data_IF_067562009895
#
_entry.id   IF_067562009895
#
_cell.length_a   1.000
_cell.length_b   1.000
_cell.length_c   1.000
_cell.angle_alpha   90.00
_cell.angle_beta   90.00
_cell.angle_gamma   90.00
#
_symmetry.space_group_name_H-M   'P 1'
#
loop_
_entity.id
_entity.type
_entity.pdbx_description
1 polymer ?
#
# COMPACT_ATOMS: atom_id res chain seq x y z
N UNK A 1 -0.27 -12.44 21.61
CA UNK A 1 -0.83 -11.75 20.83
C UNK A 1 0.54 -10.88 20.48
N UNK A 2 1.25 -11.49 19.24
CA UNK A 2 2.21 -10.56 18.43
C UNK A 2 1.47 -9.04 17.47
N UNK A 3 1.74 -8.42 18.02
CA UNK A 3 1.66 -7.15 17.25
C UNK A 3 1.72 -7.24 15.85
N UNK A 4 1.04 -6.87 15.29
CA UNK A 4 1.78 -6.32 13.55
C UNK A 4 2.36 -5.34 13.24
N UNK A 5 3.64 -5.72 12.44
CA UNK A 5 4.72 -4.98 12.16
C UNK A 5 4.27 -3.85 11.58
N UNK A 6 4.54 -2.89 11.77
CA UNK A 6 4.32 -1.35 10.85
C UNK A 6 5.07 -0.38 10.45
N UNK A 7 5.34 -0.46 8.90
CA UNK A 7 7.03 0.44 8.78
C UNK A 7 5.63 1.58 8.09
N UNK A 8 6.47 2.95 8.54
CA UNK A 8 6.24 4.33 8.11
C UNK A 8 7.39 5.01 6.51
N UNK A 9 7.20 4.81 5.75
CA UNK A 9 7.79 5.65 4.51
C UNK A 9 8.04 6.97 4.51
N UNK A 10 9.09 7.70 4.43
CA UNK A 10 8.97 9.30 4.08
C UNK A 10 10.24 9.22 3.00
N UNK A 11 9.61 9.97 1.98
CA UNK A 11 10.08 10.35 0.55
C UNK A 11 10.54 11.86 0.91
N UNK A 12 11.58 12.02 0.76
CA UNK A 12 12.44 13.69 0.44
C UNK A 12 12.54 14.06 -0.64
N UNK A 13 12.09 15.26 -1.04
CA UNK A 13 13.09 15.65 -2.59
C UNK A 13 12.20 15.57 -3.42
N UNK A 14 12.49 16.11 -4.99
CA UNK A 14 11.76 15.60 -6.02
C UNK A 14 11.95 14.17 -6.58
N UNK A 15 13.38 14.07 -6.11
CA UNK A 15 13.51 11.94 -6.75
C UNK A 15 12.87 11.37 -5.85
N UNK A 16 12.74 11.78 -4.76
CA UNK A 16 12.34 10.35 -3.63
C UNK A 16 10.63 10.90 -4.08
N UNK A 17 10.00 11.84 -4.09
CA UNK A 17 8.54 11.36 -4.52
C UNK A 17 8.11 10.87 -5.76
N UNK A 18 8.97 11.10 -6.42
CA UNK A 18 8.82 10.77 -7.95
C UNK A 18 8.96 9.35 -7.81
N UNK A 19 9.76 8.44 -7.41
CA UNK A 19 10.19 7.30 -7.03
C UNK A 19 8.78 6.58 -6.36
N UNK A 20 8.34 7.35 -4.97
CA UNK A 20 7.58 7.07 -4.35
C UNK A 20 5.99 6.80 -4.83
N UNK A 21 5.74 7.90 -6.05
CA UNK A 21 4.62 7.57 -7.01
C UNK A 21 4.80 6.23 -7.41
N UNK A 22 5.83 5.95 -8.42
CA UNK A 22 5.60 4.79 -9.17
C UNK A 22 6.16 3.44 -8.28
N UNK A 23 6.36 3.22 -6.95
CA UNK A 23 6.52 2.59 -6.08
C UNK A 23 5.20 2.10 -5.78
N UNK A 24 4.53 3.01 -5.55
CA UNK A 24 2.77 3.34 -4.84
C UNK A 24 1.40 2.84 -5.56
N UNK A 25 1.73 3.16 -6.71
CA UNK A 25 1.08 2.66 -8.24
C UNK A 25 1.39 0.79 -8.26
N UNK A 26 2.35 0.80 -8.35
CA UNK A 26 2.74 -0.25 -8.30
C UNK A 26 2.64 -1.87 -7.19
N UNK A 27 2.42 -1.25 -6.04
CA UNK A 27 2.47 -1.82 -4.82
C UNK A 27 0.50 -1.88 -4.43
N UNK A 28 -0.13 -0.61 -4.92
CA UNK A 28 -1.58 -1.00 -5.15
C UNK A 28 -2.34 -1.74 -6.24
N UNK A 29 -1.63 -1.95 -7.27
CA UNK A 29 -1.70 -3.07 -8.50
C UNK A 29 -1.47 -4.28 -8.05
N UNK A 30 -0.27 -4.36 -7.42
CA UNK A 30 0.09 -5.70 -6.74
C UNK A 30 -1.02 -6.56 -5.78
N UNK A 31 -1.25 -5.30 -4.74
CA UNK A 31 -2.49 -5.54 -3.80
C UNK A 31 -3.69 -5.29 -4.23
N UNK A 32 -4.48 -5.01 -5.73
CA UNK A 32 -5.64 -5.18 -6.05
C UNK A 32 -6.09 -3.99 -5.27
N UNK A 33 -5.44 -3.02 -4.50
CA UNK A 33 -6.41 -2.08 -4.31
C UNK A 33 -6.54 -0.84 -5.88
N UNK A 34 -7.52 -0.19 -5.57
CA UNK A 34 -7.76 0.88 -6.57
C UNK A 34 -7.42 1.95 -6.33
N UNK A 35 -6.98 2.89 -7.35
CA UNK A 35 -6.61 4.35 -7.36
C UNK A 35 -7.42 5.24 -6.22
N UNK A 36 -8.51 4.83 -5.95
CA UNK A 36 -9.71 5.42 -4.61
C UNK A 36 -9.63 4.73 -3.69
N UNK A 37 -8.37 4.03 -3.41
CA UNK A 37 -8.10 3.22 -2.16
C UNK A 37 -8.98 2.34 -1.41
N UNK A 38 -9.67 1.63 -2.47
CA UNK A 38 -10.79 0.57 -2.05
C UNK A 38 -10.01 -0.90 -3.01
N UNK A 39 -10.63 -1.79 -2.20
CA UNK A 39 -10.10 -3.30 -2.88
C UNK A 39 -10.62 -3.57 -4.00
N UNK A 40 -10.20 -4.01 -4.84
CA UNK A 40 -10.63 -4.45 -6.12
C UNK A 40 -11.40 -5.82 -6.05
N UNK A 41 -12.57 -5.94 -6.70
CA UNK A 41 -13.48 -6.99 -6.26
C UNK A 41 -13.38 -8.34 -6.36
N UNK A 42 -12.72 -8.30 -7.17
CA UNK A 42 -11.94 -10.11 -7.58
C UNK A 42 -10.52 -10.15 -7.28
N UNK A 43 -9.97 -9.34 -6.76
CA UNK A 43 -8.47 -9.34 -5.97
C UNK A 43 -8.68 -10.79 -5.73
N UNK A 44 -8.18 -11.62 -5.86
CA UNK A 44 -7.44 -13.32 -4.80
C UNK A 44 -6.48 -13.30 -4.24
N UNK A 45 -5.55 -12.29 -3.95
CA UNK A 45 -4.52 -12.13 -3.30
C UNK A 45 -4.71 -12.05 -2.02
N UNK A 46 -3.40 -11.97 -1.12
CA UNK A 46 -3.59 -12.21 0.21
C UNK A 46 -4.02 -10.69 1.17
N UNK A 47 -5.23 -11.19 1.89
CA UNK A 47 -5.84 -9.66 2.41
C UNK A 47 -5.21 -9.20 3.56
N UNK A 48 -4.19 -9.60 3.97
CA UNK A 48 -3.01 -8.94 5.24
C UNK A 48 -1.98 -8.49 4.48
N UNK A 49 -1.50 -9.29 3.07
CA UNK A 49 0.11 -8.15 3.07
C UNK A 49 0.29 -7.10 2.88
N UNK A 50 -0.59 -5.83 2.94
CA UNK A 50 -0.75 -4.66 3.02
C UNK A 50 -0.81 -3.81 4.21
N UNK A 51 -1.35 -4.55 5.26
CA UNK A 51 -1.25 -4.02 6.73
C UNK A 51 -0.16 -3.35 7.13
N UNK A 52 1.23 -3.85 6.41
CA UNK A 52 2.59 -3.74 6.83
C UNK A 52 2.41 -1.97 6.65
N UNK A 53 1.95 -1.76 5.61
CA UNK A 53 2.10 -0.04 4.82
C UNK A 53 0.71 0.79 5.25
N UNK A 54 -0.46 -0.09 4.74
CA UNK A 54 -1.85 0.32 4.32
C UNK A 54 -2.14 0.32 5.74
N UNK A 55 -3.32 1.03 6.27
CA UNK A 55 -4.44 1.23 7.76
C UNK A 55 -5.67 1.55 6.82
N UNK A 56 -6.42 0.55 7.11
CA UNK A 56 -7.99 0.09 6.84
C UNK A 56 -8.67 1.85 7.44
N UNK A 57 -9.59 1.83 6.43
CA UNK A 57 -10.38 3.36 6.92
C UNK A 57 -12.01 2.46 6.65
N UNK A 58 -12.61 2.96 7.15
CA UNK A 58 -14.29 2.37 7.27
C UNK A 58 -14.93 3.57 6.20
#
# INVERSE_FOLDING_TARGET
>A
MMGEAEVVTIFVGQAGVQVANACWELFCIEHGITCDGCAYENYEGNETSYNTLFTPTQ
#
